data_IF_957234266887
#
_entry.id   IF_957234266887
#
_cell.length_a   1.000
_cell.length_b   1.000
_cell.length_c   1.000
_cell.angle_alpha   90.00
_cell.angle_beta   90.00
_cell.angle_gamma   90.00
#
_symmetry.space_group_name_H-M   'P 1'
#
loop_
_entity.id
_entity.type
_entity.pdbx_description
1 polymer ?
#
# COMPACT_ATOMS: atom_id res chain seq x y z
N UNK A 1 2.44 7.67 -19.32
CA UNK A 1 2.01 6.66 -18.36
C UNK A 1 0.54 6.45 -17.84
N UNK A 2 0.95 4.93 -17.64
CA UNK A 2 -0.44 4.13 -17.40
C UNK A 2 -1.18 3.79 -16.03
N UNK A 3 0.07 3.36 -15.56
CA UNK A 3 0.07 2.90 -13.85
C UNK A 3 0.07 4.86 -13.38
N UNK A 4 -1.08 5.35 -12.62
CA UNK A 4 -1.61 6.35 -12.12
C UNK A 4 -1.03 6.16 -10.45
N UNK A 5 -1.52 5.09 -9.53
CA UNK A 5 -1.06 5.46 -8.58
C UNK A 5 -1.09 3.95 -7.83
N UNK A 6 -0.46 3.65 -6.79
CA UNK A 6 -0.54 2.33 -6.03
C UNK A 6 -1.15 2.71 -4.59
N UNK A 7 -1.98 1.49 -3.87
CA UNK A 7 -2.87 1.43 -2.85
C UNK A 7 -2.58 0.20 -2.04
N UNK A 8 -1.64 0.54 -0.70
CA UNK A 8 -1.83 -0.75 0.35
C UNK A 8 -3.27 -0.96 0.75
N UNK A 9 -3.50 -1.93 0.88
CA UNK A 9 -4.78 -3.02 1.55
C UNK A 9 -5.26 -3.96 2.37
N UNK A 10 -5.40 -4.08 3.42
CA UNK A 10 -5.54 -4.93 4.12
C UNK A 10 -3.90 -6.08 4.33
N UNK A 11 -3.02 -5.36 4.94
CA UNK A 11 -1.76 -5.32 5.57
C UNK A 11 -1.99 -6.50 6.64
N UNK A 12 -1.00 -6.96 6.76
CA UNK A 12 -1.09 -8.20 8.23
C UNK A 12 -1.38 -7.20 9.59
N UNK A 13 -1.12 -6.28 9.92
CA UNK A 13 -1.00 -5.37 10.91
C UNK A 13 -2.05 -4.55 10.98
N UNK A 14 -3.15 -4.04 9.39
CA UNK A 14 -3.76 -3.28 9.34
C UNK A 14 -3.99 -1.66 9.14
N UNK A 15 -2.28 -1.14 8.98
CA UNK A 15 -1.66 -0.20 9.03
C UNK A 15 -1.90 0.88 8.21
N UNK A 16 -1.98 -0.22 6.91
CA UNK A 16 -2.58 0.04 5.05
C UNK A 16 -0.48 0.70 4.81
N UNK A 17 0.44 0.38 5.13
CA UNK A 17 1.78 0.38 5.46
C UNK A 17 1.80 -0.78 4.23
N UNK A 18 3.44 -0.63 3.81
CA UNK A 18 3.98 -2.22 3.27
C UNK A 18 5.40 -2.33 4.14
N UNK A 19 5.16 -2.86 5.40
CA UNK A 19 6.23 -3.19 6.39
C UNK A 19 7.23 -4.30 5.78
N UNK A 20 8.61 -4.77 6.46
CA UNK A 20 8.98 -6.00 6.89
C UNK A 20 8.14 -6.73 7.85
N UNK A 21 7.56 -7.99 6.84
CA UNK A 21 6.77 -9.40 7.28
C UNK A 21 5.66 -8.73 6.98
N UNK A 22 5.21 -7.90 6.48
CA UNK A 22 3.54 -8.18 5.95
C UNK A 22 3.48 -8.73 4.62
N UNK A 23 2.25 -9.43 4.50
CA UNK A 23 1.50 -9.78 3.12
C UNK A 23 0.70 -8.43 3.04
N UNK A 24 0.96 -7.94 2.31
CA UNK A 24 -0.22 -6.67 1.51
C UNK A 24 -0.65 -6.99 0.12
N UNK A 25 -1.96 -6.60 -0.02
CA UNK A 25 -2.60 -6.27 -0.76
C UNK A 25 -2.62 -4.96 -1.95
N UNK A 26 -1.83 -4.56 -3.02
CA UNK A 26 -1.37 -3.81 -3.58
C UNK A 26 -2.64 -3.68 -5.06
N UNK A 27 -3.73 -2.63 -4.52
CA UNK A 27 -4.33 -2.32 -5.67
C UNK A 27 -3.80 -1.24 -6.90
N UNK A 28 -4.30 -1.40 -7.90
CA UNK A 28 -3.52 -0.14 -9.16
C UNK A 28 -3.98 0.67 -9.40
N UNK A 29 -3.85 1.46 -9.58
CA UNK A 29 -4.69 2.77 -10.39
C UNK A 29 -3.99 3.19 -11.95
N UNK A 30 -5.13 2.65 -12.84
CA UNK A 30 -4.77 3.05 -14.24
C UNK A 30 -5.39 4.45 -14.82
N UNK A 31 -4.64 5.14 -15.58
CA UNK A 31 -5.46 5.97 -16.71
C UNK A 31 -5.06 5.42 -17.85
N UNK A 32 -6.06 5.98 -18.93
CA UNK A 32 -6.01 5.65 -20.41
C UNK A 32 -5.72 7.48 -21.03
N UNK A 33 -4.27 7.26 -21.58
CA UNK A 33 -4.07 8.35 -22.16
C UNK A 33 -4.14 8.19 -23.84
N UNK A 34 -5.12 7.21 -23.96
CA UNK A 34 -5.29 6.94 -25.77
C UNK A 34 -6.63 7.41 -26.08
N UNK A 35 -6.70 7.50 -27.26
CA UNK A 35 -7.79 8.52 -27.69
C UNK A 35 -8.65 7.30 -28.38
N UNK A 36 -8.95 6.12 -27.15
CA UNK A 36 -10.05 5.25 -27.71
C UNK A 36 -10.08 4.36 -26.30
N UNK A 37 -11.45 3.68 -26.16
CA UNK A 37 -11.80 3.14 -24.97
C UNK A 37 -10.58 2.20 -24.80
N UNK A 38 -9.91 2.11 -23.40
CA UNK A 38 -9.49 1.04 -22.57
C UNK A 38 -10.83 -0.12 -22.08
N UNK A 39 -10.23 -1.43 -23.10
CA UNK A 39 -11.14 -2.66 -22.86
C UNK A 39 -10.41 -4.14 -22.58
N UNK A 40 -10.81 -5.04 -22.10
CA UNK A 40 -10.74 -6.23 -21.88
C UNK A 40 -8.71 -5.69 -21.27
N UNK A 41 -9.07 -5.17 -19.58
CA UNK A 41 -7.95 -4.90 -19.28
C UNK A 41 -7.49 -5.70 -18.47
N UNK A 42 -5.67 -5.97 -18.33
CA UNK A 42 -5.20 -7.15 -17.67
C UNK A 42 -4.48 -6.62 -17.37
N UNK A 43 -3.32 -7.10 -15.75
CA UNK A 43 -1.82 -6.40 -15.28
C UNK A 43 -1.13 -7.73 -15.04
N UNK A 44 -0.12 -7.85 -14.85
CA UNK A 44 0.68 -8.54 -14.19
C UNK A 44 2.11 -7.83 -13.35
N UNK A 45 2.00 -8.42 -12.79
CA UNK A 45 3.28 -8.12 -11.73
C UNK A 45 4.42 -9.03 -11.39
N UNK A 46 5.92 -8.01 -11.84
CA UNK A 46 6.76 -9.40 -11.52
C UNK A 46 8.17 -8.48 -10.68
N UNK A 47 9.25 -8.98 -10.23
CA UNK A 47 9.82 -8.68 -9.36
C UNK A 47 10.89 -9.20 -9.14
N UNK A 48 12.89 -8.96 -9.35
CA UNK A 48 13.76 -9.71 -9.11
C UNK A 48 14.94 -9.18 -7.69
N UNK A 49 13.48 -8.25 -7.00
CA UNK A 49 14.16 -7.99 -5.67
C UNK A 49 14.32 -9.15 -4.31
N UNK A 50 14.79 -9.98 -3.84
CA UNK A 50 14.63 -10.61 -2.84
C UNK A 50 14.34 -10.35 -1.73
N UNK A 51 13.71 -9.20 -1.60
CA UNK A 51 13.21 -8.38 -0.16
C UNK A 51 11.59 -8.66 -0.08
N UNK A 52 11.20 -9.03 -1.10
CA UNK A 52 9.76 -9.24 -1.43
C UNK A 52 9.50 -10.77 -2.24
N UNK A 53 8.48 -11.61 -1.87
CA UNK A 53 7.53 -12.62 -2.39
C UNK A 53 6.20 -12.31 -3.39
N UNK A 54 6.29 -12.15 -4.80
CA UNK A 54 4.73 -11.89 -5.43
C UNK A 54 3.65 -13.17 -5.42
N UNK A 55 3.07 -13.11 -4.35
CA UNK A 55 1.94 -14.21 -4.34
C UNK A 55 1.02 -14.25 -4.94
N UNK A 56 0.19 -13.29 -5.56
CA UNK A 56 -0.44 -13.47 -6.23
C UNK A 56 -0.51 -11.96 -7.46
N UNK A 57 0.03 -12.43 -8.51
CA UNK A 57 0.76 -11.64 -9.88
C UNK A 57 0.15 -10.86 -10.90
N UNK A 58 -1.41 -11.61 -11.11
CA UNK A 58 -2.72 -11.27 -11.94
C UNK A 58 -3.37 -10.12 -11.44
N UNK A 59 -3.73 -9.34 -12.06
CA UNK A 59 -5.19 -8.90 -12.00
C UNK A 59 -5.86 -8.41 -13.23
N UNK A 60 -7.29 -8.83 -12.72
CA UNK A 60 -8.34 -8.89 -13.69
C UNK A 60 -9.39 -7.70 -13.82
N UNK A 61 -9.42 -6.48 -14.98
CA UNK A 61 -10.05 -6.02 -14.59
C UNK A 61 -11.72 -5.76 -15.02
N UNK A 62 -11.85 -7.09 -15.77
CA UNK A 62 -13.26 -7.85 -16.62
C UNK A 62 -13.69 -8.67 -15.26
N UNK A 63 -12.92 -9.10 -14.56
CA UNK A 63 -13.96 -10.17 -13.51
C UNK A 63 -14.51 -9.53 -12.66
N UNK A 64 -15.05 -8.17 -12.64
CA UNK A 64 -15.88 -7.19 -11.80
C UNK A 64 -17.30 -7.68 -11.94
N UNK A 65 -18.26 -8.36 -10.62
CA UNK A 65 -19.43 -8.75 -10.73
C UNK A 65 -20.17 -7.23 -10.94
N UNK A 66 -19.65 -6.59 -11.29
CA UNK A 66 -20.47 -4.99 -11.95
C UNK A 66 -20.57 -4.70 -13.47
N UNK A 67 -19.70 -5.72 -14.02
CA UNK A 67 -19.37 -5.76 -15.22
C UNK A 67 -17.55 -5.62 -15.55
N UNK A 68 -17.75 -5.94 -16.81
CA UNK A 68 -15.98 -5.16 -17.04
C UNK A 68 -15.69 -4.02 -17.20
N UNK A 69 -14.79 -3.91 -16.69
CA UNK A 69 -13.89 -1.94 -16.52
C UNK A 69 -13.42 -1.61 -17.99
N UNK A 70 -14.17 -0.83 -18.67
CA UNK A 70 -13.94 0.05 -19.78
C UNK A 70 -13.34 1.88 -18.94
N UNK A 71 -12.00 2.14 -19.43
CA UNK A 71 -11.28 3.02 -19.13
C UNK A 71 -11.60 3.87 -20.21
N UNK A 72 -12.43 5.39 -20.40
CA UNK A 72 -12.23 5.89 -21.61
C UNK A 72 -11.31 7.02 -21.62
N UNK A 73 -11.22 7.52 -22.84
CA UNK A 73 -9.69 8.14 -23.03
C UNK A 73 -9.45 9.67 -21.58
N UNK A 74 -8.50 9.65 -21.35
CA UNK A 74 -8.08 10.75 -20.06
C UNK A 74 -8.91 10.38 -18.86
N UNK A 75 -9.36 9.57 -18.77
CA UNK A 75 -10.04 9.31 -17.50
C UNK A 75 -8.87 7.89 -16.77
N UNK A 76 -9.59 7.85 -15.64
CA UNK A 76 -8.56 6.88 -14.63
C UNK A 76 -9.98 6.08 -14.55
N UNK A 77 -9.26 4.29 -13.87
CA UNK A 77 -9.80 3.90 -13.06
C UNK A 77 -9.11 2.75 -12.44
N UNK A 78 -9.21 1.94 -11.53
CA UNK A 78 -8.71 0.87 -10.49
C UNK A 78 -9.26 0.08 -10.44
N UNK A 79 -8.89 -1.14 -9.98
CA UNK A 79 -9.47 -2.48 -9.49
C UNK A 79 -10.70 -2.65 -8.17
N UNK A 80 -11.44 -3.42 -8.42
CA UNK A 80 -12.72 -3.02 -7.29
C UNK A 80 -12.45 -4.11 -6.57
N UNK A 81 -12.12 -5.70 -7.04
CA UNK A 81 -12.22 -6.93 -6.36
C UNK A 81 -10.71 -8.01 -6.80
N UNK A 82 -9.99 -7.07 -7.24
CA UNK A 82 -8.67 -7.70 -7.50
C UNK A 82 -7.37 -6.90 -7.60
N UNK A 83 -6.41 -7.69 -6.82
CA UNK A 83 -5.71 -7.03 -6.56
C UNK A 83 -4.49 -8.00 -6.59
N UNK A 84 -3.17 -7.66 -7.12
CA UNK A 84 -1.80 -8.31 -6.29
C UNK A 84 -1.85 -8.56 -5.12
N UNK A 85 -1.17 -9.80 -4.65
CA UNK A 85 -1.09 -9.90 -3.26
C UNK A 85 0.80 -10.18 -3.59
N UNK A 86 1.44 -9.84 -2.28
CA UNK A 86 2.75 -9.18 -1.88
C UNK A 86 2.92 -9.45 -0.97
N UNK A 87 4.26 -10.30 -0.51
CA UNK A 87 4.72 -10.48 1.04
C UNK A 87 6.10 -9.66 0.67
N UNK A 88 7.12 -9.02 1.88
CA UNK A 88 7.82 -8.89 2.58
C UNK A 88 8.65 -9.57 3.93
N UNK A 89 9.83 -10.24 3.32
CA UNK A 89 10.70 -10.83 4.14
C UNK A 89 10.96 -9.63 5.54
N UNK A 90 11.20 -10.48 6.78
CA UNK A 90 10.77 -10.09 7.98
C UNK A 90 11.80 -9.02 8.49
N UNK A 91 13.34 -9.71 7.43
CA UNK A 91 14.14 -8.43 8.10
C UNK A 91 14.36 -7.92 6.89
N UNK A 92 13.79 -7.78 6.00
CA UNK A 92 13.72 -7.06 4.43
C UNK A 92 13.99 -5.73 5.01
N UNK A 93 15.10 -4.81 4.03
CA UNK A 93 15.44 -3.65 4.19
C UNK A 93 14.57 -2.50 3.77
N UNK A 94 14.24 -1.74 4.46
CA UNK A 94 13.41 -0.55 3.62
C UNK A 94 13.81 -0.01 2.35
N UNK A 95 12.66 0.76 1.53
CA UNK A 95 13.30 1.52 0.51
C UNK A 95 12.36 1.21 -0.41
N UNK A 96 12.54 1.90 -1.66
CA UNK A 96 11.76 1.76 -2.75
C UNK A 96 12.30 -0.01 -3.30
N UNK A 97 11.36 -1.09 -3.52
CA UNK A 97 11.31 -2.29 -4.35
C UNK A 97 10.86 -2.31 -5.45
N UNK A 98 11.81 -2.31 -6.95
CA UNK A 98 11.77 -2.03 -7.89
C UNK A 98 10.80 -3.23 -8.78
N UNK A 99 9.36 -2.99 -9.57
CA UNK A 99 8.99 -3.52 -9.90
C UNK A 99 8.62 -3.37 -11.43
N UNK A 100 8.44 -4.58 -12.08
CA UNK A 100 7.73 -4.47 -13.41
C UNK A 100 6.46 -4.93 -13.27
N UNK A 101 6.12 -4.03 -13.99
CA UNK A 101 4.15 -4.06 -14.27
C UNK A 101 3.84 -4.09 -15.91
N UNK A 102 3.20 -5.68 -16.40
CA UNK A 102 2.98 -5.44 -18.00
C UNK A 102 1.12 -5.44 -18.05
N UNK A 103 0.87 -4.40 -18.47
CA UNK A 103 -0.45 -4.30 -19.09
C UNK A 103 -0.92 -4.57 -20.02
N UNK A 104 -2.42 -5.32 -20.15
CA UNK A 104 -2.27 -5.22 -21.47
C UNK A 104 -4.20 -5.31 -22.08
N UNK A 105 -4.25 -4.67 -22.88
CA UNK A 105 -5.65 -4.33 -23.23
C UNK A 105 -6.04 -4.47 -24.82
N UNK A 106 -7.21 -4.21 -25.23
CA UNK A 106 -8.37 -3.65 -26.62
C UNK A 106 -8.64 -5.79 -26.54
N UNK A 107 -8.36 -5.87 -27.90
CA UNK A 107 -8.98 -6.48 -28.62
C UNK A 107 -8.00 -7.81 -29.50
N UNK A 108 -8.58 -9.04 -29.68
CA UNK A 108 -7.31 -9.79 -31.16
C UNK A 108 -7.27 -9.11 -32.37
N UNK A 109 -7.72 -8.17 -32.33
CA UNK A 109 -7.90 -7.41 -33.60
C UNK A 109 -6.91 -6.21 -33.30
N UNK A 110 -6.69 -5.50 -32.19
CA UNK A 110 -6.50 -4.19 -31.83
C UNK A 110 -5.59 -4.55 -30.21
N UNK A 111 -4.41 -5.46 -30.08
CA UNK A 111 -3.94 -5.66 -29.26
C UNK A 111 -3.03 -4.59 -28.68
N UNK A 112 -3.23 -4.35 -27.78
CA UNK A 112 -2.45 -3.45 -26.57
C UNK A 112 -1.17 -3.58 -25.88
N UNK A 113 -0.36 -3.52 -25.19
CA UNK A 113 0.69 -4.13 -24.26
C UNK A 113 1.59 -2.94 -24.27
N UNK A 114 1.69 -2.78 -22.87
CA UNK A 114 2.75 -1.56 -22.08
C UNK A 114 3.12 -2.42 -20.42
N UNK A 115 5.05 -2.02 -20.62
CA UNK A 115 5.69 -2.54 -19.92
C UNK A 115 6.09 -1.06 -18.99
N UNK A 116 5.86 -0.93 -17.65
CA UNK A 116 6.21 0.06 -17.36
C UNK A 116 7.34 -0.52 -15.66
N UNK A 117 7.98 0.59 -15.51
CA UNK A 117 9.04 0.01 -14.39
C UNK A 117 8.04 1.07 -13.22
N UNK A 118 7.93 0.07 -12.04
CA UNK A 118 7.09 0.90 -10.87
C UNK A 118 8.05 0.28 -9.39
N UNK A 119 7.61 1.09 -8.55
CA UNK A 119 8.08 0.60 -7.25
C UNK A 119 7.10 0.66 -6.16
N UNK A 120 7.34 -0.47 -5.30
CA UNK A 120 6.65 -0.64 -3.89
C UNK A 120 7.17 -0.18 -3.07
N UNK A 121 6.80 0.58 -1.96
CA UNK A 121 7.67 1.50 -1.04
C UNK A 121 7.78 0.69 0.28
N UNK A 122 8.84 0.03 0.66
CA UNK A 122 8.83 -0.57 2.20
C UNK A 122 9.46 0.13 2.61
N UNK A 123 8.68 0.02 4.03
CA UNK A 123 9.23 1.35 5.16
C UNK A 123 8.85 0.47 6.84
N UNK A 124 8.92 1.40 7.42
CA UNK A 124 8.68 1.54 8.76
C UNK A 124 7.98 2.36 9.34
N UNK A 125 7.45 2.77 8.87
CA UNK A 125 6.03 3.68 8.89
C UNK A 125 5.18 3.15 9.31
N UNK A 126 4.63 3.77 10.44
CA UNK A 126 3.07 3.56 10.75
C UNK A 126 2.33 3.98 11.33
N UNK A 127 1.06 3.64 10.47
CA UNK A 127 -0.12 4.58 10.45
C UNK A 127 -0.17 5.66 11.87
N UNK A 128 -0.16 6.80 11.84
CA UNK A 128 -0.38 7.44 12.72
C UNK A 128 1.27 7.83 13.62
N UNK A 129 2.12 7.79 13.03
CA UNK A 129 3.40 7.93 13.52
C UNK A 129 4.23 8.32 12.23
N UNK A 130 5.08 9.04 12.52
CA UNK A 130 6.07 10.11 13.10
C UNK A 130 4.89 11.33 13.47
N UNK A 131 4.43 11.06 15.11
CA UNK A 131 3.61 12.23 15.68
C UNK A 131 4.62 13.52 15.91
N UNK A 132 3.67 14.26 15.17
CA UNK A 132 3.91 15.72 14.29
C UNK A 132 3.63 16.79 15.75
N UNK A 133 4.26 17.77 15.81
CA UNK A 133 3.55 19.39 16.46
C UNK A 133 3.82 18.68 17.98
N UNK A 134 4.71 17.61 18.68
CA UNK A 134 5.05 17.29 19.84
C UNK A 134 7.07 17.58 19.97
N UNK A 135 7.50 17.91 21.34
CA UNK A 135 8.66 17.77 21.73
C UNK A 135 8.74 17.03 22.42
N UNK A 136 9.14 15.87 22.94
CA UNK A 136 9.17 14.91 23.78
C UNK A 136 10.52 15.05 24.44
N UNK A 137 10.62 15.72 25.74
CA UNK A 137 11.47 16.04 27.00
C UNK A 137 12.09 14.38 27.47
N UNK A 138 11.54 13.87 27.70
CA UNK A 138 11.55 12.24 28.59
C UNK A 138 12.10 11.45 27.67
N UNK A 139 12.51 10.38 28.20
CA UNK A 139 12.57 8.88 27.73
C UNK A 139 11.29 8.29 27.12
N UNK A 140 10.84 7.93 26.33
CA UNK A 140 9.94 7.50 25.79
C UNK A 140 9.59 6.03 26.52
N UNK A 141 8.60 5.40 27.22
CA UNK A 141 8.22 4.18 28.06
C UNK A 141 7.12 3.49 26.99
N UNK A 142 7.34 2.09 26.62
CA UNK A 142 6.54 1.59 25.75
C UNK A 142 6.44 0.06 26.96
N UNK A 143 4.67 0.27 27.39
CA UNK A 143 4.38 -0.47 28.30
C UNK A 143 2.45 -0.31 27.81
N UNK A 144 1.89 -1.91 28.04
CA UNK A 144 0.60 -2.37 27.69
C UNK A 144 0.17 -2.03 29.34
N UNK A 145 -0.57 -0.96 29.42
CA UNK A 145 -0.94 -0.48 31.01
C UNK A 145 -2.54 -0.91 31.25
N UNK A 146 -3.28 -0.96 30.12
CA UNK A 146 -4.71 -0.75 29.81
C UNK A 146 -4.98 -3.05 29.78
N UNK A 147 -3.70 -3.27 29.46
CA UNK A 147 -3.94 -4.96 29.39
C UNK A 147 -4.64 -5.40 28.34
N UNK A 148 -4.55 -4.56 27.11
CA UNK A 148 -5.28 -4.90 25.97
C UNK A 148 -4.90 -5.76 25.00
N UNK A 149 -3.57 -6.44 25.15
CA UNK A 149 -2.21 -6.79 24.55
C UNK A 149 -1.69 -6.45 23.70
N UNK A 150 -1.67 -4.64 23.24
CA UNK A 150 -0.99 -3.63 22.36
C UNK A 150 -0.06 -3.32 23.40
N UNK A 151 0.44 -2.57 22.87
CA UNK A 151 1.81 -1.53 23.70
C UNK A 151 1.58 -0.06 23.12
N UNK A 152 1.27 0.72 24.60
CA UNK A 152 1.23 2.06 24.54
C UNK A 152 2.88 2.83 24.50
N UNK A 153 2.65 3.82 24.34
CA UNK A 153 4.14 4.36 24.02
C UNK A 153 3.85 5.90 24.76
N UNK A 154 4.50 5.99 26.13
CA UNK A 154 4.36 7.28 27.26
C UNK A 154 5.54 8.13 27.29
N UNK A 155 5.52 9.98 27.19
CA UNK A 155 6.67 10.43 27.61
C UNK A 155 6.03 11.53 27.58
N UNK A 156 7.24 12.28 28.26
CA UNK A 156 7.00 13.94 28.54
C UNK A 156 7.08 14.89 27.56
N UNK A 157 6.72 16.25 27.34
CA UNK A 157 6.49 16.90 26.86
C UNK A 157 7.65 18.51 27.31
N UNK A 158 7.59 19.18 26.34
CA UNK A 158 7.89 20.48 26.90
C UNK A 158 6.58 21.43 27.25
N UNK A 159 5.60 21.11 26.81
CA UNK A 159 4.33 21.97 27.74
C UNK A 159 3.98 21.45 29.02
N UNK A 160 4.73 20.57 29.60
CA UNK A 160 4.77 19.87 31.13
C UNK A 160 3.73 19.14 30.86
N UNK A 161 3.39 18.07 29.61
CA UNK A 161 1.99 17.43 29.50
C UNK A 161 3.26 15.84 29.60
N UNK A 162 2.28 14.84 29.99
CA UNK A 162 2.48 13.35 30.02
C UNK A 162 1.73 12.59 29.03
N UNK A 163 1.90 12.32 27.68
CA UNK A 163 1.07 11.94 26.89
C UNK A 163 1.12 10.67 26.55
N UNK A 164 0.37 9.77 26.37
CA UNK A 164 0.36 8.54 26.06
C UNK A 164 -0.50 8.24 24.90
N UNK A 165 -0.40 7.34 23.93
CA UNK A 165 -0.53 7.13 22.54
C UNK A 165 -0.33 5.58 22.52
N UNK A 166 -1.47 5.04 22.02
CA UNK A 166 -1.63 4.03 21.04
C UNK A 166 -0.81 3.36 20.40
N UNK A 167 -0.73 2.12 19.90
CA UNK A 167 0.00 1.37 18.39
C UNK A 167 -0.51 2.34 17.02
N UNK A 168 -1.61 2.72 17.07
CA UNK A 168 -1.64 3.51 15.62
C UNK A 168 -1.97 4.84 15.77
N UNK A 169 -0.93 5.93 17.25
CA UNK A 169 -0.64 7.09 17.43
C UNK A 169 -1.74 8.07 17.49
N UNK A 170 -3.05 7.71 18.39
CA UNK A 170 -3.99 7.95 18.76
C UNK A 170 -3.94 8.61 20.49
N UNK A 171 -3.90 9.60 20.73
CA UNK A 171 -3.72 9.98 22.05
C UNK A 171 -4.66 9.04 23.10
N UNK A 172 -4.17 8.58 24.43
CA UNK A 172 -5.24 8.08 25.04
C UNK A 172 -5.97 8.99 26.44
N UNK A 173 -6.92 8.93 26.21
CA UNK A 173 -8.11 9.82 26.81
C UNK A 173 -7.31 9.90 28.53
N UNK A 174 -6.97 10.74 29.62
CA UNK A 174 -6.77 11.22 30.69
C UNK A 174 -5.48 11.25 31.20
N UNK A 175 -4.42 11.61 29.68
CA UNK A 175 -3.36 11.92 30.16
C UNK A 175 -2.90 13.26 29.91
#
# INVERSE_FOLDING_TARGET
RQVDGLTYLQDTDGDNQFNPGDTTRVKVVLSNEWGGDAVNIEATLTSQDDRITILDNYIDFNGSPLGDIVIPPGEISSTIFDWFLVSADEDAITGSVPCVMTITAGTDEYPYQVVEDIALELTLSQFGFPLRSITVKSSPIVADLDTDGYKEIYFGSDNNLLHGHNSFGEELAGF
#
